data_IF_691288273406
#
_entry.id   IF_691288273406
#
_cell.length_a   1.000
_cell.length_b   1.000
_cell.length_c   1.000
_cell.angle_alpha   90.00
_cell.angle_beta   90.00
_cell.angle_gamma   90.00
#
_symmetry.space_group_name_H-M   'P 1'
#
loop_
_entity.id
_entity.type
_entity.pdbx_description
1 polymer ?
#
# COMPACT_ATOMS: atom_id res chain seq x y z
N UNK A 1 -11.71 -1.88 -22.21
CA UNK A 1 -11.74 -3.27 -21.84
C UNK A 1 -10.50 -3.83 -21.02
N UNK A 2 -10.61 -3.66 -20.21
CA UNK A 2 -9.74 -4.52 -19.15
C UNK A 2 -9.73 -6.45 -19.25
N UNK A 3 -9.93 -6.96 -20.49
CA UNK A 3 -9.39 -8.29 -21.13
C UNK A 3 -8.77 -8.73 -20.72
N UNK A 4 -7.81 -9.73 -20.52
CA UNK A 4 -6.89 -10.63 -20.29
C UNK A 4 -5.66 -9.50 -18.75
N UNK A 5 -6.45 -8.56 -18.28
CA UNK A 5 -5.78 -7.52 -17.07
C UNK A 5 -5.52 -8.81 -16.08
N UNK A 6 -4.86 -8.58 -14.95
CA UNK A 6 -4.99 -9.00 -13.69
C UNK A 6 -6.35 -8.61 -13.15
N UNK A 7 -7.21 -9.38 -12.62
CA UNK A 7 -8.25 -9.09 -11.87
C UNK A 7 -8.09 -8.44 -10.24
N UNK A 8 -9.12 -7.29 -9.74
CA UNK A 8 -8.71 -7.13 -8.73
C UNK A 8 -8.63 -8.30 -7.78
N UNK A 9 -9.58 -9.19 -7.64
CA UNK A 9 -9.01 -10.30 -6.69
C UNK A 9 -8.15 -11.02 -6.28
N UNK A 10 -6.96 -10.26 -7.58
CA UNK A 10 -5.85 -10.97 -7.86
C UNK A 10 -4.83 -10.69 -7.15
N UNK A 11 -4.71 -9.08 -7.68
CA UNK A 11 -3.58 -8.06 -6.89
C UNK A 11 -4.38 -7.25 -5.79
N UNK A 12 -5.15 -7.10 -5.74
CA UNK A 12 -5.53 -6.03 -4.48
C UNK A 12 -5.02 -6.53 -3.18
N UNK A 13 -5.47 -8.26 -2.60
CA UNK A 13 -5.60 -8.56 -1.63
C UNK A 13 -4.37 -8.42 -1.00
N UNK A 14 -2.83 -9.24 -2.07
CA UNK A 14 -1.60 -8.98 -1.32
C UNK A 14 -1.00 -7.70 -1.09
N UNK A 15 -1.62 -6.70 -1.89
CA UNK A 15 -1.51 -5.08 -2.06
C UNK A 15 -1.68 -4.77 -0.51
N UNK A 16 -2.88 -4.97 -0.25
CA UNK A 16 -3.61 -4.51 1.02
C UNK A 16 -2.76 -5.19 1.97
N UNK A 17 -2.71 -6.22 1.91
CA UNK A 17 -1.79 -7.05 2.90
C UNK A 17 -0.80 -6.99 3.34
N UNK A 18 0.13 -6.64 1.73
CA UNK A 18 1.55 -5.91 2.43
C UNK A 18 1.76 -4.29 3.06
N UNK A 19 0.90 -3.84 2.56
CA UNK A 19 0.56 -1.98 2.75
C UNK A 19 -0.08 -2.27 4.67
N UNK A 20 -1.18 -2.82 4.99
CA UNK A 20 -1.37 -3.19 6.14
C UNK A 20 0.06 -3.65 6.86
N UNK A 21 0.21 -4.55 6.27
CA UNK A 21 1.14 -5.47 7.52
C UNK A 21 2.59 -4.66 7.39
N UNK A 22 3.17 -3.78 6.94
CA UNK A 22 4.25 -2.77 7.16
C UNK A 22 4.05 -1.85 7.70
N UNK A 23 2.19 -1.06 7.70
CA UNK A 23 1.96 -0.57 8.72
C UNK A 23 1.84 -1.07 10.32
N UNK A 24 1.93 -2.08 10.69
CA UNK A 24 1.73 -2.60 11.78
C UNK A 24 2.65 -3.34 12.46
N UNK A 25 4.34 -3.26 11.43
CA UNK A 25 5.35 -3.21 12.10
C UNK A 25 6.60 -2.32 11.86
N UNK A 26 5.98 -0.88 11.47
CA UNK A 26 6.78 0.11 11.44
C UNK A 26 6.93 0.72 12.62
N UNK A 27 8.03 1.69 12.86
CA UNK A 27 8.19 2.57 13.86
C UNK A 27 8.51 2.13 15.25
N UNK A 28 9.28 0.50 15.09
CA UNK A 28 9.73 -0.08 16.31
C UNK A 28 10.87 -0.07 16.70
N UNK A 29 11.62 0.50 15.85
CA UNK A 29 13.34 1.04 16.06
C UNK A 29 13.55 2.12 17.12
N UNK A 30 14.88 1.92 17.65
CA UNK A 30 15.40 3.01 18.70
C UNK A 30 16.32 3.73 18.00
N UNK A 31 16.31 3.96 16.28
CA UNK A 31 17.59 4.53 16.12
C UNK A 31 16.86 5.39 15.09
N UNK A 32 17.26 6.54 15.10
CA UNK A 32 16.39 7.40 14.46
C UNK A 32 17.05 7.63 12.80
N UNK A 33 17.68 7.51 12.95
CA UNK A 33 17.62 7.46 10.96
C UNK A 33 16.99 6.06 10.43
N UNK A 34 17.02 4.93 11.01
CA UNK A 34 15.88 4.45 11.09
C UNK A 34 14.63 4.38 10.55
N UNK A 35 14.27 5.22 11.35
CA UNK A 35 12.94 5.78 11.77
C UNK A 35 12.35 7.10 10.36
N UNK A 36 13.40 7.58 10.21
CA UNK A 36 13.63 8.62 9.11
C UNK A 36 13.40 7.73 7.84
N UNK A 37 14.10 7.02 7.27
CA UNK A 37 14.02 6.21 6.30
C UNK A 37 13.45 5.58 6.16
N UNK A 38 12.04 4.74 7.11
CA UNK A 38 11.08 4.13 7.02
C UNK A 38 9.90 5.10 6.94
N UNK A 39 9.79 6.52 7.52
CA UNK A 39 9.13 7.45 6.90
C UNK A 39 8.91 7.58 5.31
N UNK A 40 10.25 8.01 4.95
CA UNK A 40 10.90 8.45 3.55
C UNK A 40 10.38 7.72 2.39
N UNK A 41 10.84 6.20 2.87
CA UNK A 41 9.99 5.55 1.80
C UNK A 41 8.61 4.80 2.07
N UNK A 42 8.16 4.72 3.20
CA UNK A 42 6.56 4.66 3.54
C UNK A 42 5.64 6.02 2.66
N UNK A 43 6.22 6.83 2.67
CA UNK A 43 5.65 8.10 1.87
C UNK A 43 5.65 8.17 0.59
N UNK A 44 6.94 7.66 -0.14
CA UNK A 44 7.22 7.65 -1.52
C UNK A 44 6.36 6.29 -2.10
N UNK A 45 6.20 5.20 -0.86
CA UNK A 45 5.01 3.90 -1.41
C UNK A 45 3.63 4.39 -1.64
N UNK A 46 3.18 5.48 -0.26
CA UNK A 46 1.73 5.41 -0.56
C UNK A 46 1.25 6.76 -1.74
N UNK A 47 2.59 7.56 -2.07
CA UNK A 47 2.32 8.22 -3.18
C UNK A 47 2.10 8.01 -4.90
N UNK A 48 3.13 6.80 -4.57
CA UNK A 48 3.15 5.92 -6.11
C UNK A 48 2.19 4.90 -6.16
N UNK A 49 1.75 4.53 -5.27
CA UNK A 49 0.74 3.17 -5.20
C UNK A 49 -0.12 2.93 -6.37
N UNK A 50 -0.78 3.97 -6.73
CA UNK A 50 -1.52 4.40 -7.56
C UNK A 50 -1.28 4.19 -9.06
N UNK A 51 0.09 4.21 -9.32
CA UNK A 51 0.72 4.00 -10.42
C UNK A 51 1.02 2.69 -10.85
N UNK A 52 0.78 1.33 -9.92
CA UNK A 52 1.16 0.12 -10.51
C UNK A 52 -0.67 -0.55 -10.54
N UNK A 53 -1.44 0.06 -10.21
CA UNK A 53 -2.72 -0.48 -10.18
C UNK A 53 -3.26 -0.66 -11.46
N UNK A 54 -3.33 -2.08 -11.89
CA UNK A 54 -3.55 -2.26 -13.39
C UNK A 54 -4.97 -2.25 -13.65
N UNK A 55 -6.08 -1.29 -12.74
CA UNK A 55 -7.52 -0.67 -13.10
C UNK A 55 -7.29 0.44 -13.08
N UNK A 56 -7.89 0.92 -13.92
CA UNK A 56 -7.91 2.92 -14.53
C UNK A 56 -9.24 3.30 -13.03
N UNK A 57 -9.92 2.69 -12.56
CA UNK A 57 -11.07 2.77 -12.03
C UNK A 57 -10.58 3.11 -10.22
N UNK A 58 -9.73 1.66 -10.58
CA UNK A 58 -9.08 1.96 -8.60
C UNK A 58 -8.27 3.26 -8.84
N UNK A 59 -7.50 3.33 -9.65
CA UNK A 59 -6.37 4.88 -9.94
C UNK A 59 -7.29 5.89 -9.91
N UNK A 60 -8.27 6.11 -10.38
CA UNK A 60 -9.21 7.23 -10.11
C UNK A 60 -9.97 7.29 -8.66
N UNK A 61 -10.04 6.67 -8.21
CA UNK A 61 -10.64 6.15 -6.70
C UNK A 61 -9.48 6.89 -6.11
N UNK A 62 -8.24 5.72 -5.97
CA UNK A 62 -7.24 6.53 -5.14
C UNK A 62 -6.91 7.97 -5.27
N UNK A 63 -6.19 7.97 -6.30
CA UNK A 63 -6.23 9.84 -6.57
C UNK A 63 -6.97 10.84 -5.96
N UNK A 64 -8.89 10.58 -6.09
CA UNK A 64 -9.52 11.31 -5.58
C UNK A 64 -9.47 11.22 -3.88
N UNK A 65 -9.30 10.10 -3.55
CA UNK A 65 -8.92 9.94 -1.87
C UNK A 65 -7.85 10.85 -1.66
N UNK A 66 -6.89 10.46 -2.55
CA UNK A 66 -5.47 11.66 -1.74
C UNK A 66 -5.51 13.29 -2.16
N UNK A 67 -6.47 13.26 -3.00
CA UNK A 67 -6.62 14.74 -3.52
C UNK A 67 -7.61 15.89 -2.35
N UNK A 68 -8.18 14.63 -1.73
CA UNK A 68 -8.89 15.67 -0.12
C UNK A 68 -8.26 14.72 1.13
N UNK A 69 -7.54 13.99 0.86
CA UNK A 69 -6.82 13.04 2.70
C UNK A 69 -5.20 13.84 2.22
N UNK A 70 -4.75 14.49 2.33
CA UNK A 70 -3.07 14.56 2.04
C UNK A 70 -2.17 14.25 2.95
N UNK A 71 -1.12 13.34 2.92
CA UNK A 71 -0.55 13.16 3.73
C UNK A 71 0.35 13.97 4.37
N UNK A 72 1.02 14.86 3.44
CA UNK A 72 1.46 16.06 3.57
C UNK A 72 0.67 16.95 4.64
N UNK A 73 -0.42 17.20 5.60
CA UNK A 73 -1.24 17.59 6.11
C UNK A 73 -1.12 16.63 7.78
N UNK A 74 -0.63 15.72 7.54
CA UNK A 74 -0.47 14.76 8.80
C UNK A 74 0.96 15.17 9.34
N UNK A 75 1.05 15.01 10.69
CA UNK A 75 2.37 14.98 11.71
C UNK A 75 3.33 14.39 10.83
N UNK A 76 4.31 15.42 11.06
CA UNK A 76 5.55 15.30 9.95
C UNK A 76 6.82 14.38 10.75
N UNK A 77 6.55 14.11 12.53
CA UNK A 77 8.00 13.45 12.89
C UNK A 77 7.36 11.91 13.42
N UNK A 78 8.47 10.53 13.25
CA UNK A 78 8.50 9.55 12.52
C UNK A 78 6.95 8.75 13.07
N UNK A 79 7.06 9.07 14.62
CA UNK A 79 5.90 7.97 15.34
C UNK A 79 4.64 8.65 14.95
N UNK A 80 3.85 9.85 15.41
CA UNK A 80 3.15 10.40 15.02
C UNK A 80 2.57 10.26 13.65
N UNK A 81 3.58 10.18 12.62
CA UNK A 81 2.91 9.92 11.17
C UNK A 81 2.71 8.46 11.33
N UNK A 82 3.46 7.57 11.59
CA UNK A 82 3.19 5.96 11.39
C UNK A 82 1.74 5.96 12.24
N UNK A 83 1.28 6.09 13.58
CA UNK A 83 -0.14 6.54 13.87
C UNK A 83 -1.38 7.05 12.93
N UNK A 84 -0.56 8.08 12.34
CA UNK A 84 -1.93 9.03 11.52
C UNK A 84 -1.73 8.28 10.47
N UNK A 85 -1.05 7.60 9.95
CA UNK A 85 -1.02 6.86 8.26
C UNK A 85 -1.97 5.64 8.57
N UNK A 86 -1.74 5.39 9.64
CA UNK A 86 -1.90 3.77 9.73
C UNK A 86 -3.34 3.91 9.88
N UNK A 87 -4.05 4.72 10.87
CA UNK A 87 -5.82 5.87 10.40
C UNK A 87 -6.25 5.39 8.89
N UNK A 88 -5.26 6.22 8.27
CA UNK A 88 -5.25 7.01 6.74
C UNK A 88 -5.65 5.97 5.89
N UNK A 89 -5.02 4.54 6.14
CA UNK A 89 -4.83 3.36 5.31
C UNK A 89 -6.04 2.90 5.59
N UNK A 90 -6.54 2.23 6.37
CA UNK A 90 -7.88 1.91 7.21
C UNK A 90 -9.01 2.58 6.60
N UNK A 91 -9.13 3.98 7.02
CA UNK A 91 -9.83 4.99 6.28
C UNK A 91 -10.36 4.89 4.99
N UNK A 92 -9.06 4.47 3.95
CA UNK A 92 -8.88 4.32 2.51
C UNK A 92 -9.88 3.45 1.90
N UNK A 93 -8.91 2.29 3.17
CA UNK A 93 -9.68 0.39 2.91
C UNK A 93 -11.48 0.64 2.78
N UNK A 94 -11.61 1.34 4.07
CA UNK A 94 -13.06 1.09 4.37
C UNK A 94 -13.69 2.21 3.39
N UNK A 95 -13.55 2.90 2.69
CA UNK A 95 -13.73 3.63 1.70
C UNK A 95 -14.29 3.21 0.27
N UNK A 96 -13.26 2.33 -0.27
CA UNK A 96 -12.83 1.55 -1.26
C UNK A 96 -13.97 0.47 -0.95
N UNK A 97 -14.12 -0.68 0.25
CA UNK A 97 -15.10 -1.69 0.34
C UNK A 97 -16.40 -0.80 0.38
N UNK A 98 -16.77 0.14 0.78
CA UNK A 98 -18.13 0.75 0.59
C UNK A 98 -18.54 1.21 -0.55
N UNK A 99 -17.55 1.56 -1.50
CA UNK A 99 -17.85 1.92 -2.95
C UNK A 99 -17.68 0.63 -3.93
N UNK A 100 -17.44 -0.23 -3.37
CA UNK A 100 -17.76 -1.96 -3.86
C UNK A 100 -18.74 -2.66 -3.31
N UNK A 101 -19.25 -1.84 -2.91
CA UNK A 101 -20.45 -2.97 -1.83
C UNK A 101 -19.96 -3.64 -1.44
N UNK A 102 -18.50 -3.93 -0.69
CA UNK A 102 -18.08 -4.97 0.30
C UNK A 102 -18.32 -5.09 1.62
N UNK A 103 -18.37 -6.19 2.28
CA UNK A 103 -18.43 -5.86 4.11
C UNK A 103 -17.35 -5.29 4.67
N UNK A 104 -17.17 -4.63 5.00
CA UNK A 104 -17.03 -3.48 5.86
C UNK A 104 -17.09 -3.38 7.48
N UNK A 105 -17.53 -4.78 8.27
CA UNK A 105 -17.39 -4.97 9.55
C UNK A 105 -16.15 -4.98 10.37
N UNK A 106 -15.41 -5.30 9.37
CA UNK A 106 -13.15 -5.17 9.78
C UNK A 106 -13.19 -3.46 10.55
N UNK A 107 -12.86 -3.94 11.88
CA UNK A 107 -12.55 -2.66 12.86
C UNK A 107 -11.32 -2.06 12.94
N UNK A 108 -10.80 -0.80 13.15
CA UNK A 108 -9.09 -0.50 13.42
C UNK A 108 -8.32 -1.31 14.54
N UNK A 109 -9.14 -1.91 15.11
CA UNK A 109 -8.86 -2.97 16.61
C UNK A 109 -8.09 -4.24 16.10
N UNK A 110 -8.73 -4.71 15.06
CA UNK A 110 -8.79 -5.79 14.33
C UNK A 110 -7.13 -5.80 13.09
N UNK A 111 -6.36 -4.40 13.14
CA UNK A 111 -5.65 -4.43 12.22
C UNK A 111 -4.24 -5.16 12.86
N UNK A 112 -3.94 -5.37 14.09
CA UNK A 112 -2.88 -5.76 14.48
C UNK A 112 -2.66 -7.03 14.15
N UNK A 113 -3.81 -7.85 14.98
CA UNK A 113 -4.01 -9.67 14.73
C UNK A 113 -4.03 -9.86 13.56
N UNK A 114 -4.66 -9.50 12.18
CA UNK A 114 -4.59 -9.79 10.92
C UNK A 114 -3.14 -9.56 10.14
N UNK A 115 -2.68 -8.40 10.42
CA UNK A 115 -1.80 -7.93 9.68
C UNK A 115 -0.37 -8.46 10.38
N UNK A 116 0.20 -8.54 11.34
CA UNK A 116 1.82 -8.35 11.74
C UNK A 116 1.93 -9.95 11.66
N UNK A 117 1.22 -10.72 11.57
CA UNK A 117 1.66 -12.01 10.82
C UNK A 117 2.08 -12.09 9.45
N UNK A 118 1.74 -11.29 8.31
CA UNK A 118 1.95 -11.72 7.01
C UNK A 118 3.28 -11.48 6.73
N UNK A 119 3.41 -12.46 5.78
CA UNK A 119 4.95 -13.08 5.37
C UNK A 119 5.09 -12.24 4.33
N UNK A 120 5.36 -11.10 4.15
CA UNK A 120 5.74 -9.87 3.40
C UNK A 120 6.80 -10.31 2.01
N UNK A 121 7.76 -10.84 2.16
CA UNK A 121 8.34 -11.51 0.93
C UNK A 121 7.79 -12.00 -0.02
N UNK A 122 7.01 -13.12 0.88
CA UNK A 122 6.04 -14.07 -0.03
C UNK A 122 5.02 -13.61 -0.93
N UNK A 123 4.20 -12.48 -0.03
CA UNK A 123 3.20 -11.88 -0.58
C UNK A 123 3.54 -10.76 -1.69
N UNK A 124 4.75 -10.27 -2.11
CA UNK A 124 4.99 -9.74 -2.28
C UNK A 124 5.56 -10.97 -3.83
N UNK A 125 5.87 -11.36 -3.56
CA UNK A 125 5.94 -12.55 -4.70
C UNK A 125 4.89 -13.26 -5.73
N UNK A 126 3.87 -13.11 -5.05
CA UNK A 126 2.39 -13.28 -4.83
C UNK A 126 2.22 -12.15 -5.98
N UNK A 127 2.35 -11.17 -5.64
CA UNK A 127 1.75 -9.75 -6.41
C UNK A 127 2.80 -8.96 -7.57
N UNK A 128 4.18 -9.21 -7.56
CA UNK A 128 5.07 -9.10 -8.96
C UNK A 128 4.03 -9.89 -10.12
N UNK A 129 4.26 -10.76 -10.30
CA UNK A 129 3.83 -11.50 -11.69
C UNK A 129 2.75 -10.87 -11.82
N UNK A 130 1.81 -10.58 -11.15
CA UNK A 130 0.31 -9.88 -11.91
C UNK A 130 1.07 -8.39 -12.60
N UNK A 131 1.53 -7.66 -11.57
CA UNK A 131 1.70 -6.48 -12.14
C UNK A 131 3.00 -5.98 -13.63
N UNK A 132 3.89 -7.53 -13.16
CA UNK A 132 4.80 -7.78 -14.60
C UNK A 132 4.06 -7.71 -15.81
N UNK A 133 2.15 -8.63 -16.06
CA UNK A 133 1.89 -9.04 -16.61
C UNK A 133 0.73 -7.99 -16.96
N UNK A 134 0.83 -7.10 -16.39
CA UNK A 134 -0.04 -5.41 -16.62
C UNK A 134 1.08 -4.89 -17.14
N UNK A 135 2.33 -4.69 -16.73
CA UNK A 135 3.27 -4.22 -17.54
C UNK A 135 3.26 -3.93 -19.23
N UNK A 136 3.32 -5.64 -19.18
CA UNK A 136 3.48 -6.45 -20.61
C UNK A 136 1.85 -6.35 -21.37
N UNK A 137 1.18 -5.75 -20.56
CA UNK A 137 0.01 -5.55 -21.35
C UNK A 137 -0.25 -3.64 -21.38
N UNK A 138 0.33 -3.36 -21.03
CA UNK A 138 0.45 -1.69 -21.38
C UNK A 138 -0.06 -1.22 -20.29
N UNK A 139 -0.88 -1.43 -19.09
CA UNK A 139 -1.62 -1.09 -18.10
C UNK A 139 -0.89 -0.49 -17.01
N UNK A 140 0.12 -0.22 -16.74
CA UNK A 140 1.00 -0.37 -15.95
C UNK A 140 2.52 0.00 -16.47
N UNK A 141 3.04 1.28 -16.39
CA UNK A 141 4.82 1.75 -16.93
C UNK A 141 5.33 0.96 -16.36
N UNK A 142 6.32 0.48 -17.05
CA UNK A 142 7.46 -0.34 -16.74
C UNK A 142 8.67 0.36 -16.11
N UNK A 143 8.37 1.64 -15.68
CA UNK A 143 9.65 2.47 -14.97
C UNK A 143 8.56 2.87 -13.70
N UNK A 144 7.43 3.15 -13.64
CA UNK A 144 6.57 3.41 -12.60
C UNK A 144 6.73 1.73 -11.66
N UNK A 145 6.75 0.93 -12.45
CA UNK A 145 6.94 -0.41 -11.54
C UNK A 145 8.21 -0.73 -11.03
N UNK A 146 9.33 -0.88 -11.75
CA UNK A 146 10.82 -0.50 -10.83
C UNK A 146 10.98 0.31 -10.05
N UNK A 147 10.61 1.04 -9.97
CA UNK A 147 10.90 2.15 -9.38
C UNK A 147 9.85 1.74 -7.89
N UNK A 148 9.08 1.46 -7.57
CA UNK A 148 7.69 1.46 -6.79
C UNK A 148 8.58 0.13 -6.04
N UNK A 149 8.94 -0.83 -7.01
CA UNK A 149 9.69 -2.43 -6.39
C UNK A 149 10.56 -1.84 -5.73
N UNK A 150 11.47 -1.31 -6.25
CA UNK A 150 12.95 -0.46 -5.08
C UNK A 150 12.56 -0.22 -4.21
N UNK A 151 11.53 0.78 -3.50
CA UNK A 151 11.23 1.52 -2.99
C UNK A 151 10.15 0.31 -1.87
N UNK A 152 9.11 -0.35 -2.08
CA UNK A 152 8.56 -1.05 -1.48
C UNK A 152 9.65 -2.28 -0.66
N UNK A 153 10.33 -2.68 -1.83
CA UNK A 153 11.57 -4.22 -1.32
C UNK A 153 12.11 -3.51 0.34
N UNK A 154 12.68 -2.00 -0.29
CA UNK A 154 13.87 -1.29 0.60
C UNK A 154 12.59 -1.19 2.37
N UNK A 155 11.69 -1.10 1.78
CA UNK A 155 10.75 -0.74 3.40
C UNK A 155 10.21 -1.71 3.87
N UNK A 156 10.09 -2.94 3.23
CA UNK A 156 10.20 -4.40 3.54
C UNK A 156 11.73 -5.01 4.44
N UNK A 157 12.24 -4.53 3.71
CA UNK A 157 13.70 -4.85 4.57
C UNK A 157 13.63 -4.52 6.28
N UNK A 158 13.13 -2.63 5.90
CA UNK A 158 13.49 -1.53 7.03
C UNK A 158 12.41 -1.90 8.12
N UNK A 159 11.03 -2.41 7.65
CA UNK A 159 10.12 -3.08 9.10
C UNK A 159 10.61 -4.83 9.30
N UNK A 160 11.47 -5.35 9.02
CA UNK A 160 11.31 -7.06 8.99
C UNK A 160 12.30 -7.03 10.26
#
# INVERSE_FOLDING_TARGET
>A
MDVGLPKNSEWGPPLWDILHSVLERIGTSTHQYILDDQMRELKYVIRAVDTIMPCAMCKKHYQEWKATHSIDALPQTPHEFFKAIREWLFQLHSFVNTSRHVDNSFTIDMLHERYRKILLKQRWEELDPFLKKAVAMGAVDFNALRSFRVHILFLIRLVL
#
